data_IF_560594109070
#
_entry.id   IF_560594109070
#
_cell.length_a   1.000
_cell.length_b   1.000
_cell.length_c   1.000
_cell.angle_alpha   90.00
_cell.angle_beta   90.00
_cell.angle_gamma   90.00
#
_symmetry.space_group_name_H-M   'P 1'
#
loop_
_entity.id
_entity.type
_entity.pdbx_description
1 polymer ?
#
# COMPACT_ATOMS: atom_id res chain seq x y z
N UNK A 1 20.66 -8.86 -6.05
CA UNK A 1 21.24 -7.17 -5.67
C UNK A 1 22.20 -6.98 -6.51
N UNK A 2 22.38 -6.05 -6.53
CA UNK A 2 23.01 -5.09 -8.05
C UNK A 2 24.67 -4.86 -6.95
N UNK A 3 24.68 -4.69 -5.69
CA UNK A 3 25.96 -4.76 -5.29
C UNK A 3 26.30 -3.12 -5.07
N UNK A 4 25.60 -2.56 -5.11
CA UNK A 4 25.58 -0.87 -5.58
C UNK A 4 25.88 -0.19 -3.55
N UNK A 5 27.35 0.68 -3.73
CA UNK A 5 28.26 0.77 -2.67
C UNK A 5 27.55 1.86 -2.65
N UNK A 6 27.63 3.37 -3.81
CA UNK A 6 27.25 4.16 -3.59
C UNK A 6 26.46 4.89 -5.15
N UNK A 7 25.93 5.67 -5.27
CA UNK A 7 25.43 6.48 -6.31
C UNK A 7 25.76 8.26 -6.05
N UNK A 8 26.19 8.81 -7.63
CA UNK A 8 26.81 9.93 -7.72
C UNK A 8 25.55 10.76 -8.26
N UNK A 9 25.21 11.69 -8.37
CA UNK A 9 24.52 12.60 -9.32
C UNK A 9 24.66 13.90 -8.71
N UNK A 10 24.60 14.89 -10.06
CA UNK A 10 25.16 16.22 -10.34
C UNK A 10 23.99 16.88 -10.81
N UNK A 11 23.86 18.28 -10.43
CA UNK A 11 23.31 19.18 -10.95
C UNK A 11 23.99 20.90 -11.06
N UNK A 12 23.72 21.26 -12.08
CA UNK A 12 24.49 22.81 -12.58
C UNK A 12 23.74 23.91 -11.80
N UNK A 13 24.54 24.86 -11.58
CA UNK A 13 24.55 25.89 -10.79
C UNK A 13 23.04 26.86 -11.08
N UNK A 14 22.14 27.26 -10.14
CA UNK A 14 21.15 27.56 -10.83
C UNK A 14 20.19 26.29 -10.55
N UNK A 15 20.22 24.77 -10.86
CA UNK A 15 19.11 24.22 -11.13
C UNK A 15 18.61 23.64 -9.70
N UNK A 16 17.61 24.60 -9.39
CA UNK A 16 16.92 24.29 -8.29
C UNK A 16 16.19 23.03 -8.05
N UNK A 17 15.53 22.82 -9.38
CA UNK A 17 14.79 21.49 -9.21
C UNK A 17 15.34 20.52 -9.36
N UNK A 18 16.35 20.45 -9.84
CA UNK A 18 16.98 19.16 -9.38
C UNK A 18 17.71 18.79 -8.40
N UNK A 19 18.29 20.17 -7.79
CA UNK A 19 18.99 19.96 -6.29
C UNK A 19 17.76 19.30 -5.18
N UNK A 20 16.14 19.78 -5.38
CA UNK A 20 15.30 19.36 -4.56
C UNK A 20 14.92 17.65 -4.75
N UNK A 21 15.06 17.75 -5.70
CA UNK A 21 14.65 15.96 -5.64
C UNK A 21 16.02 15.08 -5.21
N UNK A 22 17.35 15.50 -5.53
CA UNK A 22 18.49 14.77 -5.12
C UNK A 22 18.51 14.79 -3.03
N UNK A 23 17.64 15.86 -2.41
CA UNK A 23 17.77 16.55 -1.17
C UNK A 23 16.51 15.37 -0.84
N UNK A 24 15.86 14.73 -1.76
CA UNK A 24 14.52 14.68 -1.17
C UNK A 24 14.86 12.82 -1.37
N UNK A 25 15.71 12.28 -1.78
CA UNK A 25 16.33 11.30 -1.80
C UNK A 25 17.10 10.85 -1.23
N UNK A 26 17.98 11.85 -0.34
CA UNK A 26 18.54 11.84 0.22
C UNK A 26 20.25 11.56 0.43
N UNK A 27 20.35 12.30 -1.03
CA UNK A 27 21.92 12.63 -1.60
C UNK A 27 22.20 13.75 -0.61
N UNK A 28 23.75 13.91 -0.06
CA UNK A 28 24.55 15.04 0.29
C UNK A 28 25.56 15.58 -0.33
N UNK A 29 25.44 16.99 -0.14
CA UNK A 29 25.95 17.39 -1.32
C UNK A 29 27.98 16.62 -0.70
N UNK A 30 28.31 17.01 -1.66
CA UNK A 30 30.18 16.09 -1.80
C UNK A 30 30.77 17.21 -2.26
N UNK A 31 30.93 17.77 -3.22
CA UNK A 31 32.08 18.82 -3.62
C UNK A 31 31.44 19.61 -5.38
N UNK A 32 32.17 20.70 -5.55
CA UNK A 32 31.77 21.64 -6.43
C UNK A 32 33.10 20.99 -7.59
N UNK A 33 32.85 21.46 -8.73
CA UNK A 33 33.44 21.45 -10.07
C UNK A 33 33.30 22.87 -10.90
N UNK A 34 34.38 23.53 -11.03
CA UNK A 34 34.38 25.02 -11.95
C UNK A 34 34.06 24.27 -13.23
N UNK A 35 33.94 25.59 -14.14
CA UNK A 35 34.66 25.10 -15.46
C UNK A 35 33.85 23.89 -16.44
N UNK A 36 32.71 23.73 -15.94
CA UNK A 36 32.42 22.04 -16.64
C UNK A 36 31.78 22.45 -17.78
N UNK A 37 31.83 22.22 -19.46
CA UNK A 37 31.34 22.17 -20.69
C UNK A 37 29.60 21.68 -20.19
N UNK A 38 28.53 21.94 -20.30
CA UNK A 38 27.42 21.16 -20.05
C UNK A 38 27.57 20.90 -21.78
N UNK A 39 26.12 19.63 -21.36
CA UNK A 39 26.09 19.36 -23.20
C UNK A 39 25.18 20.54 -24.15
N UNK A 40 24.83 21.55 -23.81
CA UNK A 40 24.17 22.58 -24.23
C UNK A 40 25.32 23.63 -24.97
N UNK A 41 26.85 23.35 -24.69
CA UNK A 41 28.29 23.83 -24.76
C UNK A 41 28.92 25.42 -23.94
N UNK A 42 27.89 25.41 -23.31
CA UNK A 42 28.55 26.23 -22.36
C UNK A 42 29.07 25.69 -21.00
N UNK A 43 29.67 26.59 -20.27
CA UNK A 43 30.83 26.77 -19.29
C UNK A 43 30.00 26.52 -17.78
N UNK A 44 29.75 25.87 -17.30
CA UNK A 44 28.89 26.32 -15.41
C UNK A 44 29.53 25.16 -14.60
N UNK A 45 28.98 25.65 -13.51
CA UNK A 45 29.66 25.19 -12.19
C UNK A 45 28.88 23.62 -11.97
N UNK A 46 29.02 23.14 -11.89
CA UNK A 46 28.44 22.12 -11.53
C UNK A 46 28.61 20.87 -10.15
N UNK A 47 27.71 20.78 -9.10
CA UNK A 47 27.48 20.83 -8.28
C UNK A 47 27.28 19.04 -7.84
N UNK A 48 28.32 17.91 -7.06
CA UNK A 48 27.57 16.23 -7.16
C UNK A 48 27.71 16.04 -5.68
N UNK A 49 26.65 15.46 -5.49
CA UNK A 49 26.22 14.85 -4.69
C UNK A 49 25.92 13.45 -4.02
N UNK A 50 26.25 12.82 -3.13
CA UNK A 50 26.65 11.03 -3.13
C UNK A 50 25.24 10.75 -2.21
N UNK A 51 25.02 9.80 -2.57
CA UNK A 51 24.36 9.02 -1.60
C UNK A 51 25.13 7.65 -1.35
N UNK A 52 25.18 6.86 0.01
CA UNK A 52 25.73 5.65 0.19
C UNK A 52 24.73 5.15 0.55
N UNK A 53 25.10 3.83 0.22
CA UNK A 53 24.41 2.53 0.96
C UNK A 53 23.62 2.92 2.48
N UNK A 54 24.80 3.51 3.20
CA UNK A 54 24.41 3.21 4.73
C UNK A 54 23.55 4.67 4.97
N UNK A 55 23.73 5.77 4.01
CA UNK A 55 22.93 7.14 3.84
C UNK A 55 21.35 6.33 3.54
N UNK A 56 21.17 5.62 2.70
CA UNK A 56 19.97 5.13 1.68
C UNK A 56 19.27 4.34 2.78
N UNK A 57 19.94 2.87 3.84
CA UNK A 57 19.48 2.66 4.61
C UNK A 57 18.97 3.39 5.70
N UNK A 58 19.51 4.25 6.26
CA UNK A 58 19.64 5.12 7.53
C UNK A 58 18.37 5.70 7.15
N UNK A 59 17.99 6.11 6.23
CA UNK A 59 17.19 7.53 5.93
C UNK A 59 15.97 6.92 5.49
N UNK A 60 16.09 5.24 4.91
CA UNK A 60 14.95 4.31 4.86
C UNK A 60 14.47 3.61 5.71
N UNK A 61 15.72 3.24 6.72
CA UNK A 61 15.22 2.96 8.12
C UNK A 61 15.06 4.03 9.03
N UNK A 62 14.61 5.30 9.01
CA UNK A 62 14.35 6.19 9.64
C UNK A 62 12.67 6.30 9.46
N UNK A 63 12.01 5.45 8.45
CA UNK A 63 10.41 4.56 9.08
C UNK A 63 10.81 3.82 10.13
N UNK A 64 10.88 4.16 11.24
CA UNK A 64 10.62 3.45 12.30
C UNK A 64 9.15 2.65 11.54
N UNK A 65 9.13 1.17 11.26
CA UNK A 65 8.13 0.50 10.59
C UNK A 65 7.44 0.36 11.88
N UNK A 66 6.45 1.50 12.00
CA UNK A 66 4.93 1.51 12.61
C UNK A 66 5.05 0.05 12.67
N UNK A 67 5.10 -0.67 13.82
CA UNK A 67 4.76 -2.03 14.11
C UNK A 67 3.43 -2.21 14.58
N UNK A 68 2.17 -1.82 14.18
CA UNK A 68 1.19 -2.12 13.95
C UNK A 68 1.18 -3.46 15.33
N UNK A 69 0.48 -3.45 15.87
CA UNK A 69 -0.47 -4.62 16.59
C UNK A 69 -1.25 -5.34 15.67
N UNK A 70 -0.79 -6.65 15.34
CA UNK A 70 -1.94 -7.28 14.97
C UNK A 70 -3.25 -8.47 16.13
N UNK A 71 -4.20 -8.73 15.80
CA UNK A 71 -5.29 -9.15 16.64
C UNK A 71 -6.27 -10.25 15.70
N UNK A 72 -6.90 -10.83 15.83
CA UNK A 72 -8.24 -11.20 15.51
C UNK A 72 -9.00 -10.34 15.80
N UNK A 73 -10.23 -10.04 15.02
CA UNK A 73 -11.45 -10.09 14.76
C UNK A 73 -12.55 -10.54 15.73
N UNK A 74 -13.49 -9.78 16.05
CA UNK A 74 -14.50 -10.39 16.30
C UNK A 74 -15.70 -9.47 16.84
N UNK A 75 -17.21 -10.12 17.13
CA UNK A 75 -18.31 -9.57 16.66
C UNK A 75 -18.54 -7.81 17.42
N UNK A 76 -17.41 -7.98 18.31
CA UNK A 76 -16.98 -6.45 19.21
C UNK A 76 -16.97 -5.49 18.62
N UNK A 77 -16.28 -5.84 17.28
CA UNK A 77 -15.05 -5.01 16.52
C UNK A 77 -15.45 -4.57 14.99
N UNK A 78 -17.01 -5.34 14.99
CA UNK A 78 -17.48 -4.97 13.60
C UNK A 78 -18.05 -3.43 13.59
N UNK A 79 -18.58 -2.75 14.69
CA UNK A 79 -19.08 -0.97 14.39
C UNK A 79 -17.38 -0.45 13.98
N UNK A 80 -16.02 -0.66 14.57
CA UNK A 80 -15.39 0.03 14.10
C UNK A 80 -14.51 -0.19 12.53
N UNK A 81 -15.27 -1.76 12.37
CA UNK A 81 -14.53 -2.10 10.96
C UNK A 81 -15.95 -1.48 9.81
N UNK A 82 -17.26 -1.19 10.21
CA UNK A 82 -17.68 -0.98 9.23
C UNK A 82 -17.34 0.95 9.10
N UNK A 83 -17.17 1.55 10.34
CA UNK A 83 -16.74 2.98 10.19
C UNK A 83 -15.38 3.00 8.95
N UNK A 84 -14.24 2.16 9.65
CA UNK A 84 -13.04 2.24 8.88
C UNK A 84 -13.35 1.72 7.20
N UNK A 85 -14.28 0.69 6.92
CA UNK A 85 -14.96 0.43 5.56
C UNK A 85 -15.08 1.63 5.09
N UNK A 86 -16.33 2.25 5.28
CA UNK A 86 -17.29 3.57 4.74
C UNK A 86 -16.47 4.76 4.63
N UNK A 87 -15.38 5.01 5.64
CA UNK A 87 -14.26 5.96 5.22
C UNK A 87 -13.21 6.04 4.04
N UNK A 88 -13.16 4.52 4.22
CA UNK A 88 -12.39 4.44 3.36
C UNK A 88 -12.26 4.33 2.21
N UNK A 89 -13.56 3.69 1.94
CA UNK A 89 -14.54 3.61 -0.08
C UNK A 89 -14.51 5.09 0.04
N UNK A 90 -15.47 5.73 1.04
CA UNK A 90 -16.03 6.96 0.39
C UNK A 90 -14.74 7.89 0.33
N UNK A 91 -13.37 7.77 0.88
CA UNK A 91 -12.36 8.97 0.41
C UNK A 91 -11.25 8.43 -0.44
N UNK A 92 -10.79 7.27 -0.38
CA UNK A 92 -9.65 6.62 -0.80
C UNK A 92 -10.19 6.28 -2.41
N UNK A 93 -11.12 5.46 -2.78
CA UNK A 93 -11.40 4.72 -3.65
C UNK A 93 -12.09 5.84 -4.54
N UNK A 94 -12.22 7.25 -3.93
CA UNK A 94 -13.19 8.22 -4.85
C UNK A 94 -12.43 8.23 -6.16
N UNK A 95 -10.52 8.49 -6.13
CA UNK A 95 -9.88 8.78 -7.30
C UNK A 95 -10.30 8.20 -8.13
N UNK A 96 -10.32 6.91 -8.11
CA UNK A 96 -10.96 5.66 -9.09
C UNK A 96 -12.36 5.22 -9.83
N UNK A 97 -12.88 6.00 -8.66
CA UNK A 97 -14.75 5.40 -8.95
C UNK A 97 -15.42 6.79 -8.96
N UNK A 98 -16.60 6.62 -9.22
CA UNK A 98 -17.32 8.30 -9.57
C UNK A 98 -17.85 7.71 -7.99
N UNK A 99 -18.64 9.20 -7.56
CA UNK A 99 -19.17 9.16 -6.69
C UNK A 99 -20.30 8.50 -6.09
N UNK A 100 -21.43 8.22 -7.31
CA UNK A 100 -22.36 7.12 -7.26
C UNK A 100 -21.55 5.91 -6.73
N UNK A 101 -20.75 5.41 -7.38
CA UNK A 101 -20.06 3.94 -7.10
C UNK A 101 -19.60 3.83 -6.05
N UNK A 102 -18.97 4.86 -5.22
CA UNK A 102 -18.73 5.21 -3.94
C UNK A 102 -19.64 4.74 -2.74
N UNK A 103 -20.27 5.38 -3.08
CA UNK A 103 -22.09 5.75 -1.96
C UNK A 103 -22.22 4.28 -2.17
N UNK A 104 -22.72 3.61 -3.19
CA UNK A 104 -23.66 2.61 -3.61
C UNK A 104 -22.67 1.24 -2.47
N UNK A 105 -21.54 1.15 -2.97
CA UNK A 105 -20.27 0.21 -2.20
C UNK A 105 -20.28 0.85 -0.88
N UNK A 106 -19.60 1.65 -0.25
CA UNK A 106 -20.14 2.39 1.23
C UNK A 106 -20.95 1.32 1.62
N UNK A 107 -22.46 1.68 1.28
CA UNK A 107 -23.91 1.39 1.93
C UNK A 107 -23.73 0.08 2.19
N UNK A 108 -22.76 -1.02 1.23
CA UNK A 108 -22.93 -2.46 1.70
C UNK A 108 -21.86 -2.81 2.93
N UNK A 109 -21.76 -1.68 3.44
CA UNK A 109 -21.06 -1.58 5.47
C UNK A 109 -21.81 -1.43 6.15
N UNK A 110 -23.31 -1.42 5.91
CA UNK A 110 -24.47 -0.67 6.81
C UNK A 110 -25.52 -2.24 6.99
N UNK A 111 -24.77 -3.50 6.74
CA UNK A 111 -25.83 -4.32 6.83
C UNK A 111 -24.82 -5.26 7.96
N UNK A 112 -25.30 -5.15 9.56
CA UNK A 112 -24.84 -5.50 10.54
C UNK A 112 -24.58 -7.66 10.15
N UNK A 113 -25.55 -8.16 9.75
CA UNK A 113 -25.85 -9.45 9.78
C UNK A 113 -24.78 -10.28 8.73
N UNK A 114 -24.84 -9.51 7.72
CA UNK A 114 -23.91 -9.54 6.27
C UNK A 114 -22.28 -9.25 7.52
N UNK A 115 -21.89 -8.25 8.14
CA UNK A 115 -20.76 -8.68 8.79
C UNK A 115 -20.39 -10.03 9.74
N UNK A 116 -21.60 -10.12 10.51
CA UNK A 116 -21.79 -11.45 11.43
C UNK A 116 -21.56 -12.68 10.62
N UNK A 117 -21.93 -13.29 9.12
CA UNK A 117 -22.19 -13.65 8.47
C UNK A 117 -20.41 -13.80 7.66
N UNK A 118 -19.72 -12.86 7.25
CA UNK A 118 -18.52 -12.76 6.72
C UNK A 118 -17.58 -13.68 8.18
N UNK A 119 -17.67 -12.85 9.55
CA UNK A 119 -16.89 -12.98 10.64
C UNK A 119 -17.28 -14.89 10.78
N UNK A 120 -18.21 -15.27 10.56
CA UNK A 120 -18.36 -16.70 10.94
C UNK A 120 -17.55 -17.42 9.43
N UNK A 121 -17.53 -17.14 8.29
CA UNK A 121 -16.54 -17.73 7.13
C UNK A 121 -15.38 -17.23 7.00
N UNK A 122 -15.08 -16.17 7.15
CA UNK A 122 -13.51 -15.93 7.00
C UNK A 122 -12.35 -15.18 8.42
N UNK A 123 -11.85 -15.58 8.49
CA UNK A 123 -11.16 -15.02 9.47
C UNK A 123 -10.38 -13.44 9.59
N UNK A 124 -10.82 -12.55 10.18
CA UNK A 124 -10.16 -11.31 10.00
C UNK A 124 -9.36 -11.27 11.45
N UNK A 125 -8.25 -10.10 10.21
CA UNK A 125 -7.09 -9.35 11.42
C UNK A 125 -7.30 -8.23 11.30
N UNK A 126 -7.32 -7.41 12.76
CA UNK A 126 -6.77 -6.17 12.39
C UNK A 126 -5.54 -5.51 12.88
N UNK A 127 -5.69 -4.48 12.22
CA UNK A 127 -3.95 -3.11 12.42
C UNK A 127 -4.20 -2.57 13.57
N UNK A 128 -3.70 -2.40 14.49
CA UNK A 128 -3.54 -1.35 15.63
C UNK A 128 -2.51 -0.28 15.54
N UNK A 129 -2.78 0.73 16.13
CA UNK A 129 -1.98 1.79 16.39
C UNK A 129 -1.56 1.76 17.86
N UNK A 130 -0.77 2.34 18.60
CA UNK A 130 -0.07 3.07 19.73
C UNK A 130 -1.31 3.12 20.82
N UNK A 131 -2.44 3.66 20.15
CA UNK A 131 -3.61 4.37 21.25
C UNK A 131 -4.95 3.13 20.55
N UNK A 132 -4.28 1.88 20.27
CA UNK A 132 -5.24 0.44 19.71
C UNK A 132 -6.35 0.92 19.08
N UNK A 133 -6.04 2.27 18.20
CA UNK A 133 -7.07 2.20 16.86
C UNK A 133 -7.13 1.97 15.88
N UNK A 134 -8.26 0.86 15.22
CA UNK A 134 -7.80 0.52 13.84
C UNK A 134 -7.24 1.15 13.17
N UNK A 135 -5.89 0.72 12.32
CA UNK A 135 -5.29 1.19 11.36
C UNK A 135 -5.91 0.72 10.04
N UNK A 136 -6.00 -0.65 10.03
CA UNK A 136 -6.94 -1.07 9.06
C UNK A 136 -7.37 -2.92 9.27
N UNK A 137 -7.90 -3.18 8.30
CA UNK A 137 -7.63 -4.89 8.88
C UNK A 137 -8.14 -5.76 6.89
N UNK A 138 -7.85 -6.89 7.13
CA UNK A 138 -8.32 -7.77 6.18
C UNK A 138 -8.73 -9.22 6.32
N UNK A 139 -9.10 -10.16 5.75
CA UNK A 139 -9.75 -11.12 6.04
C UNK A 139 -9.51 -11.84 5.07
N UNK A 140 -9.64 -13.53 5.32
CA UNK A 140 -9.37 -14.76 4.23
C UNK A 140 -9.99 -15.65 4.92
N UNK A 141 -10.34 -16.83 4.06
CA UNK A 141 -10.96 -18.20 4.35
C UNK A 141 -9.62 -19.08 3.89
N UNK A 142 -10.38 -20.09 4.54
CA UNK A 142 -9.47 -21.35 4.91
C UNK A 142 -9.03 -21.53 3.67
N UNK A 143 -10.10 -21.53 2.48
CA UNK A 143 -9.37 -22.10 0.94
C UNK A 143 -8.83 -21.18 -0.07
N UNK A 144 -7.95 -19.88 0.98
CA UNK A 144 -7.47 -18.72 0.21
C UNK A 144 -7.90 -17.83 -0.80
N UNK A 145 -9.19 -17.74 -0.20
CA UNK A 145 -9.91 -15.85 -0.66
C UNK A 145 -9.74 -15.22 0.47
N UNK A 146 -8.88 -13.76 -0.23
CA UNK A 146 -8.92 -12.78 0.61
C UNK A 146 -9.57 -11.85 0.23
N UNK A 147 -10.95 -11.99 1.12
CA UNK A 147 -12.10 -11.01 0.63
C UNK A 147 -12.10 -10.16 1.28
N UNK A 148 -11.58 -9.46 2.39
CA UNK A 148 -11.34 -7.34 2.43
C UNK A 148 -9.66 -7.26 3.21
N UNK A 149 -9.89 -6.36 2.00
CA UNK A 149 -8.31 -5.44 2.59
C UNK A 149 -8.52 -3.83 2.63
N UNK A 150 -9.06 -3.41 4.09
CA UNK A 150 -9.06 -1.92 3.94
C UNK A 150 -8.02 -1.29 4.77
N UNK A 151 -7.42 0.23 5.02
CA UNK A 151 -6.71 0.72 5.52
C UNK A 151 -7.26 1.99 6.01
N UNK A 152 -7.39 2.43 6.94
CA UNK A 152 -7.83 4.04 7.32
C UNK A 152 -6.99 5.20 6.48
N UNK A 153 -8.03 5.76 6.02
CA UNK A 153 -7.53 6.95 4.81
C UNK A 153 -6.36 7.86 5.60
N UNK A 154 -6.29 7.64 6.81
CA UNK A 154 -5.50 8.98 6.98
C UNK A 154 -4.00 8.04 7.81
N UNK A 155 -4.12 6.63 7.61
CA UNK A 155 -2.91 5.79 7.46
C UNK A 155 -2.70 5.22 6.54
N UNK A 156 -2.85 5.44 5.34
CA UNK A 156 -2.04 4.86 3.70
C UNK A 156 -1.12 5.27 3.83
N UNK A 157 0.14 4.58 3.15
CA UNK A 157 1.39 4.97 2.85
C UNK A 157 2.08 4.68 4.46
N UNK A 158 1.42 3.99 5.10
CA UNK A 158 2.46 3.99 6.35
C UNK A 158 2.86 2.37 6.82
N UNK A 159 2.58 1.82 5.49
CA UNK A 159 3.06 0.12 5.81
C UNK A 159 1.69 -0.75 6.33
N UNK A 160 0.72 -0.42 6.64
CA UNK A 160 -0.28 -0.76 7.15
C UNK A 160 -0.77 -2.30 6.23
N UNK A 161 -1.31 -2.48 4.78
CA UNK A 161 -1.39 -3.08 4.05
C UNK A 161 -0.88 -4.19 3.82
N UNK A 162 1.15 -3.59 3.99
CA UNK A 162 2.18 -4.40 3.67
C UNK A 162 1.79 -5.39 5.12
N UNK A 163 1.69 -5.27 6.36
CA UNK A 163 2.09 -6.14 7.50
C UNK A 163 0.53 -6.83 7.98
N UNK A 164 -0.87 -6.03 7.40
CA UNK A 164 -1.92 -7.27 7.08
C UNK A 164 -1.89 -8.41 5.91
N UNK A 165 -1.50 -7.76 4.69
CA UNK A 165 -1.19 -9.06 3.30
C UNK A 165 0.04 -9.97 4.05
N UNK A 166 1.01 -9.33 4.71
CA UNK A 166 2.44 -10.35 5.03
C UNK A 166 1.47 -11.63 6.09
N UNK A 167 0.63 -11.07 7.23
CA UNK A 167 -0.25 -12.27 8.25
C UNK A 167 -0.81 -12.76 7.09
N UNK A 168 -1.76 -12.31 6.36
CA UNK A 168 -2.93 -13.36 5.98
C UNK A 168 -2.06 -14.07 4.75
N UNK A 169 -0.67 -14.06 3.91
CA UNK A 169 -0.03 -14.49 3.60
C UNK A 169 0.76 -15.96 4.28
N UNK A 170 1.12 -15.59 5.53
CA UNK A 170 1.57 -16.70 7.03
C UNK A 170 0.45 -17.38 7.22
N UNK A 171 -0.91 -16.68 7.00
CA UNK A 171 -1.89 -18.26 7.79
C UNK A 171 -2.66 -18.81 6.69
N UNK A 172 -2.33 -18.41 5.14
CA UNK A 172 -2.87 -19.32 4.22
C UNK A 172 -1.49 -20.46 4.07
N UNK A 173 -0.38 -20.13 4.54
CA UNK A 173 0.82 -21.23 4.14
C UNK A 173 0.49 -22.01 5.56
N UNK A 174 -0.41 -21.50 6.41
CA UNK A 174 -0.65 -22.45 8.05
C UNK A 174 -1.74 -23.31 7.16
N UNK A 175 -2.61 -22.73 6.62
CA UNK A 175 -3.77 -23.42 6.23
C UNK A 175 -3.27 -24.38 4.89
N UNK A 176 -2.15 -25.01 4.45
CA UNK A 176 -1.80 -25.43 3.38
C UNK A 176 -2.14 -24.90 2.12
N UNK A 177 -2.79 -23.31 2.31
CA UNK A 177 -3.53 -23.19 0.66
C UNK A 177 -1.61 -22.59 -0.35
N UNK A 178 -1.85 -22.98 -1.31
CA UNK A 178 -0.84 -22.82 -2.67
C UNK A 178 -1.02 -21.47 -3.58
N UNK A 179 -2.12 -21.23 -3.49
CA UNK A 179 -2.56 -19.68 -4.59
C UNK A 179 -3.26 -19.09 -3.41
N UNK A 180 -3.35 -17.85 -3.15
CA UNK A 180 -4.25 -16.89 -2.79
C UNK A 180 -4.87 -16.03 -4.07
N UNK A 181 -6.22 -15.94 -3.94
CA UNK A 181 -7.24 -15.42 -4.59
C UNK A 181 -7.61 -13.90 -3.92
N UNK A 182 -8.24 -13.06 -4.83
CA UNK A 182 -8.63 -11.78 -4.38
C UNK A 182 -9.68 -11.45 -5.77
N UNK A 183 -10.60 -10.11 -5.16
CA UNK A 183 -11.05 -9.55 -6.09
C UNK A 183 -10.80 -8.08 -5.95
N UNK A 184 -9.81 -7.47 -6.26
CA UNK A 184 -9.13 -5.87 -6.10
C UNK A 184 -9.57 -5.09 -6.83
N UNK A 185 -10.21 -4.10 -6.00
CA UNK A 185 -10.51 -2.81 -6.67
C UNK A 185 -9.47 -1.60 -8.00
N UNK A 186 -10.14 -1.20 -8.55
CA UNK A 186 -8.81 -0.83 -9.28
C UNK A 186 -7.80 0.68 -8.88
N UNK A 187 -8.43 0.93 -7.45
CA UNK A 187 -7.53 1.96 -6.52
C UNK A 187 -6.01 0.30 -5.56
N UNK A 188 -6.60 -0.69 -5.76
CA UNK A 188 -5.61 -1.54 -4.76
C UNK A 188 -5.03 -2.28 -5.83
N UNK A 189 -4.90 -2.24 -7.01
CA UNK A 189 -4.45 -2.94 -8.00
C UNK A 189 -3.04 -2.78 -7.75
N UNK A 190 -2.26 -1.76 -7.96
CA UNK A 190 -1.27 -1.36 -7.87
C UNK A 190 -0.28 -2.20 -7.08
N UNK A 191 -1.04 -1.78 -5.59
CA UNK A 191 -0.59 -2.57 -4.78
C UNK A 191 -0.16 -3.76 -4.89
N UNK A 192 -1.29 -4.81 -4.91
CA UNK A 192 -1.18 -6.12 -5.05
C UNK A 192 -0.19 -6.37 -6.37
N UNK A 193 -0.04 -5.94 -7.41
CA UNK A 193 0.37 -6.17 -8.32
C UNK A 193 2.38 -6.03 -7.69
N UNK A 194 2.82 -5.15 -6.62
CA UNK A 194 4.05 -4.92 -6.61
C UNK A 194 4.40 -6.01 -5.38
N UNK A 195 3.36 -6.81 -4.86
CA UNK A 195 3.05 -7.46 -3.95
C UNK A 195 3.50 -8.94 -4.87
N UNK A 196 3.41 -9.25 -5.91
CA UNK A 196 3.47 -10.03 -6.16
C UNK A 196 1.87 -11.17 -7.13
N UNK A 197 1.04 -10.47 -6.84
CA UNK A 197 -0.21 -10.71 -7.70
C UNK A 197 -0.43 -10.58 -8.96
N UNK A 198 -0.99 -11.30 -9.89
CA UNK A 198 -1.06 -11.05 -11.40
C UNK A 198 -2.57 -11.22 -11.02
N UNK A 199 -2.91 -10.09 -12.11
CA UNK A 199 -4.25 -10.16 -13.03
C UNK A 199 -4.53 -11.45 -13.71
N UNK A 200 -5.65 -12.38 -12.77
CA UNK A 200 -6.47 -12.99 -14.23
C UNK A 200 -7.54 -12.52 -15.06
N UNK A 201 -8.48 -11.19 -14.45
CA UNK A 201 -9.14 -11.31 -15.63
C UNK A 201 -9.43 -9.75 -15.01
N UNK A 202 -10.31 -8.71 -16.03
CA UNK A 202 -11.14 -7.70 -14.95
C UNK A 202 -12.83 -8.04 -15.25
N UNK A 203 -13.46 -7.55 -14.37
CA UNK A 203 -14.78 -7.74 -14.65
C UNK A 203 -15.58 -6.83 -13.93
N UNK A 204 -16.81 -7.02 -13.89
CA UNK A 204 -17.76 -6.32 -13.06
C UNK A 204 -18.44 -7.04 -12.16
N UNK A 205 -18.07 -6.60 -10.73
CA UNK A 205 -19.26 -7.30 -9.82
C UNK A 205 -20.12 -6.23 -9.16
N UNK A 206 -21.34 -6.90 -8.52
CA UNK A 206 -22.37 -5.88 -8.22
C UNK A 206 -21.72 -5.49 -6.42
N UNK A 207 -21.97 -4.41 -6.33
CA UNK A 207 -21.91 -4.04 -4.71
C UNK A 207 -23.48 -3.83 -4.32
N UNK A 208 -24.22 -2.54 -4.15
CA UNK A 208 -25.26 -2.95 -3.45
C UNK A 208 -26.34 -3.29 -5.01
N UNK A 209 -26.59 -1.47 -5.44
CA UNK A 209 -27.48 -1.51 -6.68
C UNK A 209 -26.66 -1.39 -7.98
N UNK A 210 -25.47 -1.01 -7.68
CA UNK A 210 -24.70 -0.54 -9.04
C UNK A 210 -23.49 -1.79 -9.14
N UNK A 211 -23.19 -1.89 -10.89
CA UNK A 211 -21.61 -2.47 -11.21
C UNK A 211 -20.47 -1.74 -11.26
N UNK A 212 -19.62 -2.61 -9.96
CA UNK A 212 -18.06 -1.77 -10.37
C UNK A 212 -17.29 -2.47 -10.56
N UNK A 213 -16.23 -2.26 -11.46
CA UNK A 213 -14.91 -2.85 -12.30
C UNK A 213 -14.04 -3.30 -10.98
N UNK A 214 -13.26 -4.16 -11.03
CA UNK A 214 -12.80 -4.78 -10.27
C UNK A 214 -11.76 -5.95 -10.89
N UNK A 215 -10.79 -6.41 -10.25
CA UNK A 215 -9.70 -7.41 -10.95
C UNK A 215 -9.72 -8.38 -10.72
N UNK A 216 -10.27 -10.10 -10.90
CA UNK A 216 -9.50 -10.72 -9.95
C UNK A 216 -7.78 -11.08 -10.10
N UNK A 217 -7.44 -11.14 -9.03
CA UNK A 217 -6.23 -11.47 -9.09
C UNK A 217 -5.65 -12.43 -8.00
N UNK A 218 -4.26 -13.08 -8.54
CA UNK A 218 -3.93 -14.22 -7.67
C UNK A 218 -2.50 -14.23 -7.09
N UNK A 219 -2.14 -15.11 -6.12
CA UNK A 219 -0.69 -14.75 -6.29
C UNK A 219 -0.25 -16.79 -5.68
N UNK A 220 0.93 -17.27 -6.15
CA UNK A 220 0.77 -18.75 -5.66
C UNK A 220 2.27 -18.11 -4.80
N UNK A 221 2.24 -19.14 -3.69
CA UNK A 221 2.86 -19.21 -2.64
C UNK A 221 4.18 -20.07 -2.55
N UNK A 222 4.56 -20.74 -3.19
CA UNK A 222 5.45 -21.58 -3.63
C UNK A 222 6.09 -21.67 -4.71
#
# INVERSE_FOLDING_TARGET
ELGVKRVWCGYYDGNTKSRRVMDKCGFKFHHTEEGKLSPLGDVRTEHFTLLTKEDFLKENCKETKLVYALRSLEEKDILEMQHLFRSTVLNVNLKDYTKEEVADWASCGDDLLHWKELLSQHHFIGAFDEQDNMAGFSSMNKEGYLHSMFVHKDMQGRGVATQLLSEVEKMAKAYGVTEITSEISLTAKSFFEQKGYKVVKSQKCRANQLELTNFVMCKRLF
#
